data_IF_574099071777
#
_entry.id   IF_574099071777
#
_cell.length_a   1.000
_cell.length_b   1.000
_cell.length_c   1.000
_cell.angle_alpha   90.00
_cell.angle_beta   90.00
_cell.angle_gamma   90.00
#
_symmetry.space_group_name_H-M   'P 1'
#
loop_
_entity.id
_entity.type
_entity.pdbx_description
1 polymer ?
#
# COMPACT_ATOMS: atom_id res chain seq x y z
N UNK A 1 -54.62 24.10 -31.34
CA UNK A 1 -53.64 23.00 -31.59
C UNK A 1 -52.24 23.07 -32.09
N UNK A 2 -51.89 23.41 -31.19
CA UNK A 2 -49.82 24.01 -31.51
C UNK A 2 -49.29 24.35 -30.32
N UNK A 3 -49.71 23.69 -29.22
CA UNK A 3 -49.27 23.79 -27.91
C UNK A 3 -48.37 22.10 -27.88
N UNK A 4 -49.18 21.23 -28.11
CA UNK A 4 -48.38 19.95 -27.61
C UNK A 4 -46.87 19.41 -28.46
N UNK A 5 -46.63 20.31 -29.74
CA UNK A 5 -44.89 20.51 -30.11
C UNK A 5 -43.87 20.84 -29.48
N UNK A 6 -44.59 21.94 -28.62
CA UNK A 6 -43.19 22.79 -28.22
C UNK A 6 -43.00 21.92 -26.43
N UNK A 7 -43.97 21.19 -26.08
CA UNK A 7 -43.64 20.64 -24.82
C UNK A 7 -42.73 18.79 -25.28
N UNK A 8 -42.83 18.50 -26.34
CA UNK A 8 -42.63 17.37 -26.74
C UNK A 8 -41.19 17.57 -26.95
N UNK A 9 -40.72 18.71 -27.76
CA UNK A 9 -39.30 19.31 -28.05
C UNK A 9 -38.60 19.29 -26.83
N UNK A 10 -39.33 20.49 -26.31
CA UNK A 10 -38.21 20.88 -24.88
C UNK A 10 -38.14 19.41 -23.71
N UNK A 11 -39.03 18.54 -23.44
CA UNK A 11 -38.69 17.31 -22.96
C UNK A 11 -37.68 16.09 -23.81
N UNK A 12 -37.51 16.18 -24.89
CA UNK A 12 -36.55 15.66 -25.54
C UNK A 12 -35.36 16.19 -25.46
N UNK A 13 -35.07 17.48 -25.50
CA UNK A 13 -33.94 18.39 -25.11
C UNK A 13 -33.75 17.82 -23.59
N UNK A 14 -34.34 17.86 -22.78
CA UNK A 14 -34.28 18.19 -21.17
C UNK A 14 -33.50 16.55 -21.33
N UNK A 15 -33.90 15.21 -21.59
CA UNK A 15 -33.72 14.29 -21.72
C UNK A 15 -32.54 14.17 -22.06
N UNK A 16 -31.93 14.70 -23.58
CA UNK A 16 -30.25 14.94 -23.95
C UNK A 16 -29.37 15.34 -23.08
N UNK A 17 -29.52 17.07 -22.32
CA UNK A 17 -29.14 17.46 -21.75
C UNK A 17 -28.63 16.50 -20.40
N UNK A 18 -29.68 15.84 -19.65
CA UNK A 18 -29.86 15.20 -18.69
C UNK A 18 -28.61 13.80 -18.22
N UNK A 19 -28.82 12.93 -19.84
CA UNK A 19 -28.47 11.81 -20.34
C UNK A 19 -26.51 11.97 -20.24
N UNK A 20 -26.48 13.12 -20.91
CA UNK A 20 -25.41 14.12 -21.35
C UNK A 20 -24.48 14.13 -20.02
N UNK A 21 -24.80 15.21 -19.16
CA UNK A 21 -24.19 15.13 -18.09
C UNK A 21 -23.97 13.98 -16.88
N UNK A 22 -24.80 12.98 -17.14
CA UNK A 22 -25.42 12.09 -16.48
C UNK A 22 -23.83 11.13 -16.75
N UNK A 23 -23.83 10.95 -18.37
CA UNK A 23 -22.15 10.34 -18.75
C UNK A 23 -21.39 11.10 -18.11
N UNK A 24 -20.93 12.05 -18.71
CA UNK A 24 -19.87 12.81 -18.11
C UNK A 24 -19.53 12.68 -16.59
N UNK A 25 -20.67 13.35 -15.74
CA UNK A 25 -20.69 12.40 -14.38
C UNK A 25 -19.89 11.66 -14.03
N UNK A 26 -20.76 10.39 -14.79
CA UNK A 26 -20.06 8.80 -14.43
C UNK A 26 -18.56 8.86 -15.08
N UNK A 27 -18.04 9.78 -15.94
CA UNK A 27 -16.60 9.51 -16.74
C UNK A 27 -15.59 10.19 -15.86
N UNK A 28 -15.90 11.26 -15.47
CA UNK A 28 -15.08 12.26 -14.42
C UNK A 28 -14.98 10.97 -12.53
N UNK A 29 -15.92 10.31 -12.36
CA UNK A 29 -15.65 9.68 -10.89
C UNK A 29 -15.14 8.35 -11.84
N UNK A 30 -15.84 7.32 -12.37
CA UNK A 30 -14.46 6.95 -12.77
C UNK A 30 -12.92 7.12 -12.75
N UNK A 31 -12.78 8.45 -13.47
CA UNK A 31 -11.42 8.69 -13.77
C UNK A 31 -10.87 9.21 -12.50
N UNK A 32 -11.46 9.91 -11.25
CA UNK A 32 -11.14 10.03 -9.78
C UNK A 32 -10.91 9.07 -9.22
N UNK A 33 -11.72 7.68 -9.43
CA UNK A 33 -11.43 6.68 -8.56
C UNK A 33 -10.06 5.79 -8.71
N UNK A 34 -9.72 5.54 -10.23
CA UNK A 34 -8.60 5.27 -10.06
C UNK A 34 -7.69 6.08 -10.39
N UNK A 35 -7.65 7.95 -10.42
CA UNK A 35 -6.63 8.55 -9.96
C UNK A 35 -6.37 8.14 -8.57
N UNK A 36 -7.23 8.19 -7.20
CA UNK A 36 -7.12 7.91 -5.72
C UNK A 36 -6.43 6.59 -5.59
N UNK A 37 -6.62 5.19 -6.39
CA UNK A 37 -6.43 4.06 -6.19
C UNK A 37 -4.75 4.36 -6.45
N UNK A 38 -4.09 4.52 -7.63
CA UNK A 38 -2.83 4.75 -8.06
C UNK A 38 -2.37 5.94 -6.62
N UNK A 39 -2.77 6.70 -6.71
CA UNK A 39 -1.69 7.33 -5.55
C UNK A 39 -2.32 6.69 -4.21
N UNK A 40 -2.41 6.29 -3.61
CA UNK A 40 -2.45 5.09 -2.50
C UNK A 40 -1.97 4.08 -2.98
N UNK A 41 -1.50 3.59 -3.43
CA UNK A 41 -0.51 2.84 -4.40
C UNK A 41 0.39 2.50 -3.85
N UNK A 42 0.93 4.29 -4.58
CA UNK A 42 2.29 5.10 -4.77
C UNK A 42 2.71 5.44 -3.19
N UNK A 43 1.76 5.78 -2.59
CA UNK A 43 2.09 6.22 -0.97
C UNK A 43 2.44 4.94 0.14
N UNK A 44 1.79 3.79 -0.20
CA UNK A 44 2.55 2.63 0.50
C UNK A 44 3.29 2.50 0.01
N UNK A 45 4.09 2.51 -1.40
CA UNK A 45 5.41 1.94 -1.39
C UNK A 45 6.45 3.01 -1.07
N UNK A 46 6.22 4.00 -1.06
CA UNK A 46 6.85 5.32 -0.74
C UNK A 46 7.03 5.04 1.12
N UNK A 47 5.59 4.67 1.60
CA UNK A 47 6.17 5.10 3.17
C UNK A 47 6.75 3.68 3.57
N UNK A 48 6.63 2.32 2.79
CA UNK A 48 7.59 1.43 3.11
C UNK A 48 9.00 1.30 2.78
N UNK A 49 9.58 1.96 1.54
CA UNK A 49 10.47 2.52 1.36
C UNK A 49 11.59 3.41 2.47
N UNK A 50 10.49 4.26 3.20
CA UNK A 50 11.68 4.69 4.07
C UNK A 50 11.46 4.49 4.96
N UNK A 51 10.57 3.67 5.63
CA UNK A 51 10.55 2.71 6.87
C UNK A 51 12.32 2.04 6.74
N UNK A 52 12.07 1.11 5.50
CA UNK A 52 12.90 0.29 5.38
C UNK A 52 14.28 0.94 5.55
N UNK A 53 14.51 2.47 4.76
CA UNK A 53 15.57 3.14 4.73
C UNK A 53 16.13 3.18 6.38
N UNK A 54 14.99 3.45 7.07
CA UNK A 54 15.36 4.35 8.26
C UNK A 54 15.64 3.17 8.97
N UNK A 55 15.86 1.64 9.02
CA UNK A 55 15.50 0.63 10.24
C UNK A 55 16.39 -0.01 9.34
N UNK A 56 17.24 -0.08 7.87
CA UNK A 56 18.44 -0.46 7.29
C UNK A 56 19.63 -0.81 7.85
N UNK A 57 20.73 0.26 8.66
CA UNK A 57 21.65 0.52 9.30
C UNK A 57 21.25 -0.28 10.52
N UNK A 58 20.47 -0.11 11.43
CA UNK A 58 20.31 -1.52 12.99
C UNK A 58 20.51 -2.71 12.15
N UNK A 59 19.31 -2.84 11.23
CA UNK A 59 19.33 -4.32 11.15
C UNK A 59 20.50 -4.40 10.47
N UNK A 60 21.54 -4.07 9.25
CA UNK A 60 22.78 -4.15 9.02
C UNK A 60 23.69 -4.78 9.94
N UNK A 61 23.49 -3.78 11.11
CA UNK A 61 24.60 -4.15 12.54
C UNK A 61 23.70 -5.66 13.12
N UNK A 62 22.86 -5.98 13.52
CA UNK A 62 22.06 -7.35 14.01
C UNK A 62 22.62 -8.14 12.91
N UNK A 63 22.50 -8.22 11.94
CA UNK A 63 22.95 -9.60 11.21
C UNK A 63 24.29 -9.10 10.40
N UNK A 64 25.42 -8.75 10.79
CA UNK A 64 26.62 -8.08 10.94
C UNK A 64 27.45 -9.07 12.72
N UNK A 65 26.51 -9.04 13.36
CA UNK A 65 26.97 -9.50 14.96
C UNK A 65 26.39 -10.36 15.05
N UNK A 66 25.17 -11.36 13.86
CA UNK A 66 24.56 -12.52 14.23
C UNK A 66 23.39 -12.45 15.65
N UNK A 67 23.60 -10.93 15.90
CA UNK A 67 22.62 -10.45 17.44
C UNK A 67 21.03 -10.51 17.07
N UNK A 68 20.10 -11.67 17.50
CA UNK A 68 19.04 -12.39 17.27
C UNK A 68 17.93 -10.93 17.73
N UNK A 69 18.28 -10.93 19.32
CA UNK A 69 17.89 -9.64 19.82
C UNK A 69 17.78 -8.31 19.68
N UNK A 70 18.59 -7.53 18.69
CA UNK A 70 19.33 -6.37 18.57
C UNK A 70 18.09 -6.85 17.61
N UNK A 71 18.40 -7.68 16.26
CA UNK A 71 17.36 -7.89 15.23
C UNK A 71 15.80 -8.26 15.42
N UNK A 72 15.46 -8.77 16.88
CA UNK A 72 14.03 -8.64 16.83
C UNK A 72 13.42 -7.14 17.86
N UNK A 73 14.48 -5.86 18.53
CA UNK A 73 14.18 -5.05 18.37
C UNK A 73 14.08 -3.87 17.64
N UNK A 74 14.59 -4.20 16.67
CA UNK A 74 14.36 -3.74 14.96
C UNK A 74 13.37 -3.79 14.51
N UNK A 75 12.96 -5.27 14.96
CA UNK A 75 11.47 -5.48 14.38
C UNK A 75 10.41 -4.98 15.42
N UNK A 76 10.48 -4.89 16.60
CA UNK A 76 9.52 -4.19 17.33
C UNK A 76 9.19 -2.67 16.84
N UNK A 77 10.66 -2.24 16.89
CA UNK A 77 10.18 -0.92 16.51
C UNK A 77 9.80 -1.12 14.98
N UNK A 78 9.68 -1.46 14.34
CA UNK A 78 8.93 -1.10 12.83
C UNK A 78 7.52 -1.74 13.73
N UNK A 79 7.05 -2.62 14.12
CA UNK A 79 5.93 -3.02 14.54
C UNK A 79 5.12 -1.94 15.42
N UNK A 80 6.00 -0.48 15.80
CA UNK A 80 4.90 0.79 16.43
C UNK A 80 4.33 1.42 15.07
N UNK A 81 4.29 1.04 13.98
CA UNK A 81 3.77 1.39 12.90
C UNK A 81 2.39 0.19 12.75
N UNK A 82 1.42 0.60 12.54
CA UNK A 82 0.32 -0.41 12.68
C UNK A 82 0.36 -0.80 11.14
N UNK A 83 0.98 0.25 9.62
CA UNK A 83 0.92 -0.50 8.80
C UNK A 83 1.76 -1.42 8.43
N UNK A 84 2.60 -2.13 9.50
CA UNK A 84 3.21 -3.57 9.44
C UNK A 84 2.90 -4.54 9.50
N UNK A 85 2.35 -5.23 8.56
CA UNK A 85 2.28 -6.59 9.06
C UNK A 85 2.81 -8.03 9.25
N UNK A 86 4.20 -7.82 8.62
CA UNK A 86 5.06 -8.91 8.70
C UNK A 86 6.69 -8.21 8.89
N UNK A 87 7.28 -8.80 8.89
CA UNK A 87 9.11 -8.02 8.56
C UNK A 87 9.56 -9.61 9.51
N UNK A 88 10.98 -9.37 8.21
CA UNK A 88 12.04 -10.33 8.55
C UNK A 88 13.25 -9.65 8.09
N UNK A 89 14.60 -10.19 9.04
CA UNK A 89 15.72 -9.83 8.78
C UNK A 89 16.47 -11.05 8.79
N UNK A 90 17.07 -11.21 7.43
CA UNK A 90 17.92 -12.63 7.59
C UNK A 90 18.83 -12.50 6.11
N UNK A 91 19.37 -13.59 5.53
CA UNK A 91 19.94 -13.76 4.61
C UNK A 91 19.17 -14.90 3.60
N UNK A 92 19.11 -14.63 2.52
CA UNK A 92 18.35 -15.57 1.21
C UNK A 92 18.48 -17.34 2.02
N UNK A 93 19.77 -17.40 2.64
CA UNK A 93 19.98 -18.82 1.80
C UNK A 93 20.16 -19.56 3.69
N UNK A 94 19.60 -18.48 4.42
CA UNK A 94 20.27 -19.00 6.06
C UNK A 94 18.78 -18.99 6.58
N UNK A 95 18.72 -19.37 7.59
CA UNK A 95 17.70 -19.13 8.42
C UNK A 95 17.56 -17.85 8.93
N UNK A 96 16.01 -17.83 9.14
CA UNK A 96 15.57 -16.16 9.25
C UNK A 96 15.96 -15.70 10.62
N UNK A 97 16.83 -14.59 11.00
CA UNK A 97 17.49 -14.10 12.11
C UNK A 97 17.15 -13.44 13.04
N UNK A 98 15.53 -12.70 12.88
CA UNK A 98 14.22 -12.58 13.34
C UNK A 98 13.36 -12.02 12.45
N UNK A 99 12.32 -12.48 12.91
CA UNK A 99 10.71 -12.69 12.68
C UNK A 99 9.77 -12.08 13.34
N UNK A 100 8.04 -11.36 12.71
CA UNK A 100 7.28 -11.33 13.45
C UNK A 100 6.14 -11.06 12.60
N UNK A 101 5.20 -11.50 13.07
CA UNK A 101 3.94 -11.21 12.21
C UNK A 101 2.64 -10.76 12.60
N UNK A 102 1.91 -10.25 12.52
CA UNK A 102 0.26 -9.54 13.08
C UNK A 102 -0.51 -10.46 12.31
N UNK A 103 -1.82 -11.27 12.72
CA UNK A 103 -2.86 -11.63 12.23
C UNK A 103 -3.29 -10.73 11.17
N UNK A 104 -3.94 -10.83 10.59
CA UNK A 104 -4.69 -10.17 9.12
C UNK A 104 -5.80 -9.35 10.42
N UNK A 105 -6.17 -7.85 10.00
CA UNK A 105 -7.39 -6.96 10.58
C UNK A 105 -8.40 -7.19 9.96
N UNK A 106 -9.58 -8.01 10.67
CA UNK A 106 -10.70 -8.58 10.17
C UNK A 106 -11.89 -6.85 10.23
N UNK A 107 -11.19 -6.41 9.12
CA UNK A 107 -12.33 -5.76 8.41
C UNK A 107 -13.47 -6.10 7.47
N UNK A 108 -14.70 -5.57 7.44
CA UNK A 108 -15.38 -5.92 6.26
C UNK A 108 -14.86 -5.38 5.13
N UNK A 109 -14.56 -4.34 5.00
CA UNK A 109 -14.04 -3.42 3.89
C UNK A 109 -12.61 -4.35 3.09
N UNK A 110 -12.33 -5.46 3.81
CA UNK A 110 -11.20 -6.19 2.89
C UNK A 110 -11.20 -6.40 1.91
N UNK A 111 -12.37 -7.13 1.20
CA UNK A 111 -12.43 -7.89 0.20
C UNK A 111 -12.38 -6.52 -1.13
N UNK A 112 -13.27 -5.44 -0.45
CA UNK A 112 -12.91 -4.33 -1.25
C UNK A 112 -11.67 -3.84 -1.54
N UNK A 113 -10.59 -3.54 -0.17
CA UNK A 113 -9.26 -3.59 -0.25
C UNK A 113 -8.16 -3.75 -0.86
N UNK A 114 -8.41 -5.62 -1.11
CA UNK A 114 -7.86 -6.78 -1.50
C UNK A 114 -8.02 -6.52 -3.21
N UNK A 115 -9.24 -6.37 -3.95
CA UNK A 115 -9.67 -6.20 -4.87
C UNK A 115 -9.09 -5.37 -5.43
N UNK A 116 -9.20 -3.80 -4.83
CA UNK A 116 -8.64 -2.16 -4.96
C UNK A 116 -6.93 -2.25 -5.42
N UNK A 117 -6.42 -2.69 -3.95
CA UNK A 117 -5.04 -2.31 -3.86
C UNK A 117 -4.36 -3.40 -4.16
N UNK A 118 -4.76 -4.62 -4.54
CA UNK A 118 -4.10 -5.51 -5.23
C UNK A 118 -3.67 -6.51 -4.07
N UNK A 119 -2.91 -8.00 -4.39
CA UNK A 119 -2.37 -8.72 -2.73
C UNK A 119 -1.17 -8.15 -2.81
N UNK A 120 -0.86 -8.34 -1.29
CA UNK A 120 0.28 -7.88 -0.43
C UNK A 120 1.54 -7.79 -1.34
N UNK A 121 2.10 -7.07 -1.24
CA UNK A 121 3.36 -6.88 -1.63
C UNK A 121 4.52 -6.47 -0.57
N UNK A 122 5.47 -7.29 -0.48
CA UNK A 122 6.55 -7.77 0.06
C UNK A 122 7.65 -6.94 -0.46
N UNK A 123 8.38 -5.61 0.44
CA UNK A 123 9.12 -4.76 -0.19
C UNK A 123 10.62 -5.07 0.55
N UNK A 124 11.37 -5.30 0.03
CA UNK A 124 12.80 -5.83 0.56
C UNK A 124 14.09 -4.64 0.27
N UNK A 125 14.93 -4.39 1.21
CA UNK A 125 15.70 -3.86 1.16
C UNK A 125 17.16 -4.48 1.32
N UNK A 126 18.70 -4.42 0.59
CA UNK A 126 19.27 -5.41 0.68
C UNK A 126 20.33 -4.94 2.22
N UNK A 127 20.76 -5.30 3.15
CA UNK A 127 21.32 -4.70 3.77
C UNK A 127 23.05 -5.03 3.74
N UNK A 128 23.04 -3.53 3.77
CA UNK A 128 25.15 -3.32 3.01
C UNK A 128 26.10 -3.32 4.64
N UNK A 129 27.20 -3.71 4.46
CA UNK A 129 28.61 -2.53 4.98
C UNK A 129 28.45 -1.58 4.71
N UNK A 130 29.16 -0.61 5.68
CA UNK A 130 29.44 0.51 5.48
C UNK A 130 30.66 0.67 4.82
N UNK A 131 31.57 -0.70 4.80
CA UNK A 131 32.93 -0.48 4.71
C UNK A 131 33.17 -0.07 3.27
N UNK A 132 34.36 0.04 2.26
CA UNK A 132 34.82 0.19 0.91
C UNK A 132 33.85 -0.87 -0.19
N UNK A 133 34.14 -1.90 0.38
CA UNK A 133 33.45 -3.34 -0.26
C UNK A 133 31.87 -3.34 -0.11
N UNK A 134 31.24 -2.34 0.93
CA UNK A 134 29.66 -3.03 0.79
C UNK A 134 29.59 -4.45 0.62
N UNK A 135 29.95 -5.09 1.26
CA UNK A 135 29.52 -6.54 1.76
C UNK A 135 28.41 -6.50 1.90
N UNK A 136 27.54 -7.67 1.54
CA UNK A 136 25.84 -7.27 1.17
C UNK A 136 25.08 -8.63 2.64
N UNK A 137 24.97 -8.55 3.90
CA UNK A 137 25.01 -9.07 4.58
C UNK A 137 23.51 -10.04 4.89
N UNK A 138 22.47 -9.60 4.05
CA UNK A 138 21.13 -9.68 4.17
C UNK A 138 19.89 -8.91 3.29
N UNK A 139 18.84 -9.56 3.92
CA UNK A 139 17.86 -8.63 3.76
C UNK A 139 16.88 -8.02 4.40
N UNK A 140 16.66 -6.74 4.81
CA UNK A 140 15.01 -6.91 5.05
C UNK A 140 13.67 -6.68 4.89
N UNK A 141 12.86 -7.60 4.59
CA UNK A 141 11.85 -7.47 4.54
C UNK A 141 10.48 -7.32 5.32
N UNK A 142 9.54 -6.77 4.62
CA UNK A 142 8.61 -6.38 5.04
C UNK A 142 7.57 -6.02 4.16
N UNK A 143 6.17 -6.90 4.83
CA UNK A 143 4.89 -6.62 3.99
C UNK A 143 4.06 -5.85 5.19
N UNK A 144 4.00 -4.35 4.39
CA UNK A 144 2.56 -3.96 5.36
C UNK A 144 0.91 -4.72 5.23
N UNK A 145 -0.03 -3.84 6.11
CA UNK A 145 -1.49 -3.60 5.59
C UNK A 145 -1.81 -2.85 4.94
N UNK A 146 -2.50 -3.36 4.13
CA UNK A 146 -3.56 -2.65 3.00
C UNK A 146 -4.60 -2.10 3.56
N UNK A 147 -5.03 -2.99 5.10
CA UNK A 147 -6.69 -2.64 5.63
C UNK A 147 -6.45 -1.73 5.89
N UNK A 148 -5.21 -0.45 6.49
CA UNK A 148 -5.55 1.07 7.07
C UNK A 148 -5.94 2.37 6.11
N UNK A 149 -5.53 1.17 4.75
CA UNK A 149 -5.39 2.55 3.76
C UNK A 149 -6.76 2.62 2.91
N UNK A 150 -7.44 1.27 3.13
CA UNK A 150 -8.76 1.28 2.79
C UNK A 150 -9.99 2.46 3.92
N UNK A 151 -9.62 3.04 4.99
CA UNK A 151 -10.62 3.56 5.43
C UNK A 151 -10.69 4.63 5.30
N UNK A 152 -9.98 5.23 4.26
CA UNK A 152 -10.04 6.73 3.79
C UNK A 152 -10.57 6.40 2.37
N UNK A 153 -11.51 5.49 2.66
CA UNK A 153 -12.01 5.31 0.91
C UNK A 153 -13.50 5.35 1.50
N UNK A 154 -13.97 5.90 2.61
CA UNK A 154 -14.88 5.75 3.56
C UNK A 154 -15.59 6.86 3.77
#
# INVERSE_FOLDING_TARGET
MKLDLKHSLSLKLLRVVLLSALIVGLVLSCAQIVFDIYKTRQTVANDAKRILAMCSFPSSQAVYSLDREMGLQVIEGLFQNDSVRYAAIGHPNEPVLAEKSRPLLDIESRLLTDVILGKEQTFSIPLVGRGPHKEYYGDLNITPDTAPYGQNFI
#
